data_IF_530794292707
#
_entry.id   IF_530794292707
#
_cell.length_a   1.000
_cell.length_b   1.000
_cell.length_c   1.000
_cell.angle_alpha   90.00
_cell.angle_beta   90.00
_cell.angle_gamma   90.00
#
_symmetry.space_group_name_H-M   'P 1'
#
loop_
_entity.id
_entity.type
_entity.pdbx_description
1 polymer ?
#
# COMPACT_ATOMS: atom_id res chain seq x y z
N UNK A 1 -28.72 68.39 119.24
CA UNK A 1 -29.17 67.58 119.16
C UNK A 1 -30.06 67.29 118.04
N UNK A 2 -31.05 67.47 116.56
CA UNK A 2 -30.07 66.25 116.03
C UNK A 2 -30.37 67.40 114.07
N UNK A 3 -29.26 67.00 113.65
CA UNK A 3 -29.02 66.84 112.23
C UNK A 3 -30.40 66.62 111.36
N UNK A 4 -30.69 67.05 110.20
CA UNK A 4 -30.68 66.54 108.95
C UNK A 4 -31.00 67.48 107.83
N UNK A 5 -30.00 67.65 106.99
CA UNK A 5 -30.39 68.31 105.74
C UNK A 5 -30.62 66.85 104.54
N UNK A 6 -31.61 67.72 103.55
CA UNK A 6 -31.10 66.52 102.25
C UNK A 6 -32.08 67.88 101.29
N UNK A 7 -31.16 67.25 100.42
CA UNK A 7 -31.38 68.31 99.10
C UNK A 7 -32.38 67.95 97.71
N UNK A 8 -32.45 69.18 97.18
CA UNK A 8 -32.84 68.78 95.66
C UNK A 8 -33.28 67.35 95.35
N UNK A 9 -34.35 67.54 94.64
CA UNK A 9 -34.19 67.39 92.78
C UNK A 9 -35.59 67.69 91.88
N UNK A 10 -35.82 69.11 90.97
CA UNK A 10 -35.76 69.13 90.08
C UNK A 10 -34.77 67.93 89.04
N UNK A 11 -36.44 67.06 88.65
CA UNK A 11 -36.05 66.02 87.41
C UNK A 11 -36.36 66.94 86.45
N UNK A 12 -35.13 66.92 85.44
CA UNK A 12 -35.41 67.60 84.05
C UNK A 12 -35.35 66.07 82.92
N UNK A 13 -36.00 66.48 81.90
CA UNK A 13 -36.10 65.43 80.69
C UNK A 13 -34.43 65.04 80.65
N UNK A 14 -34.45 63.86 80.48
CA UNK A 14 -32.87 63.53 80.08
C UNK A 14 -33.13 62.04 79.74
N UNK A 15 -33.65 62.41 77.83
CA UNK A 15 -32.34 61.63 77.29
C UNK A 15 -31.79 60.41 77.12
N UNK A 16 -32.58 59.30 76.18
CA UNK A 16 -32.83 57.96 75.87
C UNK A 16 -31.27 57.54 76.48
N UNK A 17 -31.10 56.96 77.15
CA UNK A 17 -29.98 55.51 77.45
C UNK A 17 -29.89 54.79 76.13
N UNK A 18 -29.03 55.09 75.31
CA UNK A 18 -28.14 54.49 74.85
C UNK A 18 -28.11 53.20 74.65
N UNK A 19 -28.84 52.67 74.08
CA UNK A 19 -28.75 51.36 73.54
C UNK A 19 -27.65 51.33 72.36
N UNK A 20 -26.54 51.74 72.96
CA UNK A 20 -25.43 50.84 72.16
C UNK A 20 -25.61 49.58 71.82
N UNK A 21 -26.63 49.35 70.87
CA UNK A 21 -26.31 48.28 70.08
C UNK A 21 -24.81 47.86 69.37
N UNK A 22 -23.94 46.75 69.75
CA UNK A 22 -22.94 46.44 69.16
C UNK A 22 -23.18 46.27 67.43
N UNK A 23 -23.13 47.68 66.73
CA UNK A 23 -23.81 46.90 65.51
C UNK A 23 -22.19 46.39 64.87
N UNK A 24 -22.00 45.20 64.95
CA UNK A 24 -20.81 44.43 64.29
C UNK A 24 -20.98 44.88 62.72
N UNK A 25 -20.43 46.13 62.45
CA UNK A 25 -20.32 46.79 60.98
C UNK A 25 -19.03 45.81 60.32
N UNK A 26 -19.49 44.56 59.72
CA UNK A 26 -19.15 43.52 58.77
C UNK A 26 -18.93 44.32 57.26
N UNK A 27 -17.48 44.54 57.14
CA UNK A 27 -17.12 45.28 56.01
C UNK A 27 -17.55 43.99 54.95
N UNK A 28 -18.26 43.75 54.13
CA UNK A 28 -18.67 42.75 53.07
C UNK A 28 -17.80 42.52 52.10
N UNK A 29 -17.13 43.78 51.63
CA UNK A 29 -16.06 43.62 50.33
C UNK A 29 -15.21 44.80 50.99
N UNK A 30 -13.89 44.92 50.06
CA UNK A 30 -12.89 45.87 49.96
C UNK A 30 -13.04 46.44 48.37
N UNK A 31 -13.50 47.68 48.65
CA UNK A 31 -13.06 48.47 47.04
C UNK A 31 -11.76 49.44 46.93
N UNK A 32 -11.26 48.92 45.59
CA UNK A 32 -9.77 50.14 45.90
C UNK A 32 -10.28 50.24 44.37
N UNK A 33 -10.65 51.71 43.95
CA UNK A 33 -11.34 52.68 43.00
C UNK A 33 -10.37 53.99 43.08
N UNK A 34 -10.80 54.64 42.03
CA UNK A 34 -10.66 56.28 41.64
C UNK A 34 -12.10 56.92 42.04
N UNK A 35 -13.31 56.05 41.57
CA UNK A 35 -14.47 56.49 41.76
C UNK A 35 -15.83 56.64 42.85
N UNK A 36 -14.76 55.60 43.90
CA UNK A 36 -15.91 55.76 45.14
C UNK A 36 -17.08 54.62 44.51
N UNK A 37 -16.90 53.51 43.91
CA UNK A 37 -17.76 52.62 43.45
C UNK A 37 -17.99 51.73 43.87
N UNK A 38 -19.81 51.49 44.34
CA UNK A 38 -19.46 50.51 45.49
C UNK A 38 -19.08 48.64 44.71
N UNK A 39 -17.83 47.97 45.72
CA UNK A 39 -17.29 46.79 44.65
C UNK A 39 -18.23 45.92 44.24
N UNK A 40 -18.10 44.94 43.52
CA UNK A 40 -18.91 43.74 42.87
C UNK A 40 -19.52 43.38 44.05
N UNK A 41 -20.76 42.75 44.26
CA UNK A 41 -21.37 42.11 45.09
C UNK A 41 -20.67 40.88 45.53
N UNK A 42 -19.94 40.50 44.63
CA UNK A 42 -19.30 38.61 44.71
C UNK A 42 -18.39 38.63 44.48
N UNK A 43 -17.41 40.03 45.16
CA UNK A 43 -15.97 40.45 45.51
C UNK A 43 -15.92 40.31 46.75
N UNK A 44 -14.75 39.85 47.38
CA UNK A 44 -14.24 40.26 48.92
C UNK A 44 -13.04 41.52 48.46
N UNK A 45 -12.44 41.63 47.32
CA UNK A 45 -11.88 42.64 47.05
C UNK A 45 -12.01 42.95 45.58
N UNK A 46 -12.00 44.20 45.49
CA UNK A 46 -12.46 44.51 43.96
C UNK A 46 -11.48 45.56 43.98
N UNK A 47 -10.55 45.41 42.82
CA UNK A 47 -9.36 46.71 42.75
C UNK A 47 -10.03 47.21 40.49
N UNK A 48 -10.70 48.36 40.94
CA UNK A 48 -11.12 48.46 39.52
C UNK A 48 -10.18 49.99 38.90
N UNK A 49 -9.52 50.13 38.29
CA UNK A 49 -8.98 51.19 37.33
C UNK A 49 -8.51 50.46 36.16
N UNK A 50 -8.42 51.26 35.29
CA UNK A 50 -8.15 51.55 33.70
C UNK A 50 -6.89 51.60 33.36
N UNK A 51 -6.09 51.69 34.45
CA UNK A 51 -4.63 52.30 34.02
C UNK A 51 -3.78 51.70 35.23
N UNK A 52 -4.35 50.79 36.23
CA UNK A 52 -3.58 50.38 37.11
C UNK A 52 -3.95 48.87 37.26
N UNK A 53 -3.12 48.11 38.01
CA UNK A 53 -2.70 46.04 38.44
C UNK A 53 -3.06 45.88 39.29
N UNK A 54 -3.20 44.94 39.98
CA UNK A 54 -2.47 44.20 40.80
C UNK A 54 -0.97 43.98 41.15
N UNK A 55 -0.30 44.01 41.58
CA UNK A 55 1.19 43.68 41.98
C UNK A 55 1.05 42.59 43.29
N UNK A 56 0.73 41.14 42.87
CA UNK A 56 1.00 39.84 43.64
C UNK A 56 2.70 40.04 44.19
N UNK A 57 2.57 39.69 45.60
CA UNK A 57 3.31 39.84 46.23
C UNK A 57 4.63 39.21 45.87
N UNK A 58 6.08 39.48 45.54
CA UNK A 58 7.10 39.05 44.95
C UNK A 58 7.87 38.31 45.84
N UNK A 59 8.14 36.87 45.53
CA UNK A 59 8.60 35.87 46.62
C UNK A 59 9.70 34.79 45.66
N UNK A 60 10.80 35.06 46.14
CA UNK A 60 11.83 33.75 45.41
C UNK A 60 11.81 32.25 46.30
N UNK A 61 10.76 31.92 44.71
CA UNK A 61 10.65 30.27 45.45
C UNK A 61 12.07 29.24 45.36
N UNK A 62 11.96 28.35 45.91
CA UNK A 62 13.08 27.26 46.02
C UNK A 62 12.57 26.21 45.43
N UNK A 63 11.84 25.54 44.89
CA UNK A 63 11.24 24.65 44.45
C UNK A 63 9.65 24.12 44.13
N UNK A 64 9.19 23.64 43.16
CA UNK A 64 7.82 23.42 42.69
C UNK A 64 7.05 22.63 44.50
N UNK A 65 7.88 21.90 45.14
CA UNK A 65 7.52 21.09 45.95
C UNK A 65 7.84 21.54 47.36
N UNK A 66 8.15 22.87 47.49
CA UNK A 66 8.45 23.36 48.51
C UNK A 66 7.59 24.25 49.19
N UNK A 67 7.33 24.40 50.56
CA UNK A 67 5.97 25.59 50.87
C UNK A 67 7.33 27.16 51.36
N UNK A 68 8.32 26.71 51.32
CA UNK A 68 9.13 27.77 51.57
C UNK A 68 9.28 28.93 50.51
N UNK A 69 8.98 29.79 50.35
CA UNK A 69 9.44 30.80 51.79
C UNK A 69 8.37 31.34 52.51
N UNK A 70 7.35 30.90 52.51
CA UNK A 70 5.90 31.14 52.95
C UNK A 70 5.73 29.91 54.29
N UNK A 71 5.48 29.91 55.17
CA UNK A 71 5.03 29.12 56.24
C UNK A 71 3.67 28.66 55.87
N UNK A 72 3.70 27.46 55.59
CA UNK A 72 2.10 27.25 55.68
C UNK A 72 0.90 27.99 55.01
N UNK A 73 1.44 27.72 53.27
CA UNK A 73 0.82 28.92 52.53
C UNK A 73 -0.72 28.06 52.21
N UNK A 74 -1.26 28.93 52.59
CA UNK A 74 -3.07 28.91 52.08
C UNK A 74 -3.08 27.70 50.45
N UNK A 75 -4.09 27.15 50.26
CA UNK A 75 -4.47 26.70 49.28
C UNK A 75 -4.74 28.00 48.24
N UNK A 76 -4.45 28.09 47.12
CA UNK A 76 -4.64 29.17 46.35
C UNK A 76 -3.77 30.20 46.36
N UNK A 77 -3.17 30.50 47.45
CA UNK A 77 -2.51 31.74 47.40
C UNK A 77 -1.34 31.91 46.15
N UNK A 78 -1.72 33.11 45.61
CA UNK A 78 -1.09 33.52 44.77
C UNK A 78 -0.09 34.46 45.09
N UNK A 79 1.33 34.44 44.13
CA UNK A 79 2.61 35.03 44.56
C UNK A 79 3.03 34.90 42.71
N UNK A 80 4.33 36.34 42.44
CA UNK A 80 4.96 36.54 41.67
C UNK A 80 6.30 35.67 42.26
N UNK A 81 6.79 34.67 41.25
CA UNK A 81 8.30 34.14 41.71
C UNK A 81 9.05 34.84 41.02
N UNK A 82 9.94 35.09 41.97
CA UNK A 82 11.39 36.11 41.35
C UNK A 82 12.54 35.59 40.87
N UNK A 83 12.68 34.04 41.50
CA UNK A 83 13.75 33.03 41.59
C UNK A 83 14.29 32.14 40.13
N UNK A 84 15.14 32.05 39.62
CA UNK A 84 15.15 30.52 38.94
C UNK A 84 16.16 29.51 39.63
N UNK A 85 15.33 28.41 40.07
CA UNK A 85 15.46 27.28 41.45
C UNK A 85 15.54 26.63 40.99
N UNK A 86 16.06 25.46 41.89
CA UNK A 86 15.48 23.61 42.26
C UNK A 86 15.69 22.84 40.97
N UNK A 87 15.62 21.94 40.93
CA UNK A 87 15.90 20.57 40.17
C UNK A 87 14.91 19.76 39.31
N UNK A 88 15.26 19.86 37.89
CA UNK A 88 14.22 18.96 36.89
C UNK A 88 13.59 17.77 38.17
N UNK A 89 12.31 17.43 38.08
CA UNK A 89 11.31 18.41 38.18
C UNK A 89 10.63 19.32 38.44
N UNK A 90 10.86 19.61 39.66
CA UNK A 90 10.72 20.54 40.77
C UNK A 90 11.11 21.56 40.77
N UNK A 91 12.11 22.25 39.26
CA UNK A 91 12.38 23.24 39.07
C UNK A 91 11.71 24.79 38.93
N UNK A 92 11.84 25.70 39.49
CA UNK A 92 10.80 27.06 39.45
C UNK A 92 11.94 28.15 38.27
N UNK A 93 10.67 28.83 37.59
CA UNK A 93 11.10 29.82 37.06
C UNK A 93 10.79 31.48 37.56
N UNK A 94 10.99 32.74 37.25
CA UNK A 94 10.50 33.28 37.38
C UNK A 94 8.72 33.54 36.60
N UNK A 95 7.60 34.02 37.10
CA UNK A 95 6.49 34.03 36.99
C UNK A 95 5.39 34.19 37.72
N UNK A 96 3.82 34.00 37.76
CA UNK A 96 2.99 33.92 38.40
C UNK A 96 2.20 32.11 39.10
N UNK A 97 2.78 32.08 40.32
CA UNK A 97 2.29 30.74 40.85
C UNK A 97 1.48 31.03 42.30
N UNK A 98 0.48 29.65 41.75
CA UNK A 98 -0.63 29.50 42.87
C UNK A 98 0.03 28.42 43.89
N UNK A 99 -0.10 28.49 45.36
CA UNK A 99 0.17 27.06 46.39
C UNK A 99 -1.63 26.32 46.03
N UNK A 100 -0.86 24.95 45.39
CA UNK A 100 -2.03 24.11 44.69
C UNK A 100 -2.18 22.96 46.29
N UNK A 101 -2.08 23.33 47.20
CA UNK A 101 -1.90 22.92 48.53
C UNK A 101 -0.72 21.71 48.90
N UNK A 102 -0.21 21.81 47.97
CA UNK A 102 1.14 20.68 48.49
C UNK A 102 2.43 20.97 47.50
N UNK A 103 2.17 21.80 46.20
CA UNK A 103 3.12 22.34 45.40
C UNK A 103 2.39 23.79 45.40
N UNK A 104 3.82 24.21 44.65
CA UNK A 104 3.71 25.38 44.26
C UNK A 104 3.29 25.10 42.30
N UNK A 105 2.13 25.78 42.06
CA UNK A 105 1.49 25.41 40.27
C UNK A 105 1.72 27.16 39.54
N UNK A 106 2.66 26.73 38.61
CA UNK A 106 3.13 28.03 37.83
C UNK A 106 1.89 28.04 36.92
N UNK A 107 1.18 29.17 36.87
CA UNK A 107 0.36 29.71 35.62
C UNK A 107 1.25 29.63 34.74
N UNK A 108 0.12 28.95 33.49
CA UNK A 108 1.20 28.56 32.35
C UNK A 108 1.06 30.26 31.48
N UNK A 109 2.61 30.36 31.01
CA UNK A 109 3.23 30.91 30.11
C UNK A 109 2.64 30.45 29.00
N UNK A 110 1.60 31.55 28.42
CA UNK A 110 0.80 31.34 26.91
C UNK A 110 1.38 30.64 26.09
N UNK A 111 2.78 30.20 26.15
CA UNK A 111 3.61 29.39 25.31
C UNK A 111 4.24 27.97 25.29
N UNK A 112 3.32 27.39 26.57
CA UNK A 112 3.98 25.85 26.81
C UNK A 112 3.12 25.00 25.99
N UNK A 113 2.13 25.38 25.44
CA UNK A 113 0.82 25.04 25.02
C UNK A 113 1.16 24.71 23.88
N UNK A 114 0.24 23.87 23.15
CA UNK A 114 0.00 23.36 21.33
C UNK A 114 -0.94 24.11 21.08
N UNK A 115 -1.14 25.20 20.65
CA UNK A 115 -2.47 26.38 20.05
C UNK A 115 -3.19 25.53 18.99
N UNK A 116 -4.65 25.50 18.64
CA UNK A 116 -5.81 25.45 17.75
C UNK A 116 -5.26 26.05 16.66
N UNK A 117 -4.67 27.57 16.63
CA UNK A 117 -3.74 28.25 15.27
C UNK A 117 -2.63 27.76 15.07
N UNK A 118 -1.77 26.74 15.79
CA UNK A 118 -0.75 26.69 15.68
C UNK A 118 0.37 27.67 16.02
N UNK A 119 1.30 26.72 16.62
CA UNK A 119 3.06 27.70 17.02
C UNK A 119 3.88 27.85 16.04
N UNK A 120 4.42 29.24 16.25
CA UNK A 120 5.55 29.76 15.33
C UNK A 120 7.19 28.95 16.24
N UNK A 121 7.67 29.29 15.20
CA UNK A 121 8.96 29.22 15.42
C UNK A 121 9.45 28.06 16.16
N UNK A 122 9.31 27.10 16.14
CA UNK A 122 9.45 25.84 16.59
C UNK A 122 10.91 25.15 16.16
N UNK A 123 11.78 24.81 17.24
CA UNK A 123 12.96 24.00 16.77
C UNK A 123 13.10 22.51 17.28
N UNK A 124 13.26 22.01 15.88
CA UNK A 124 13.14 20.07 15.92
C UNK A 124 14.45 20.06 17.03
N UNK A 125 13.57 19.05 17.58
CA UNK A 125 14.55 18.06 18.66
C UNK A 125 14.40 18.49 19.86
N UNK A 126 13.47 19.94 19.59
CA UNK A 126 13.01 20.67 21.50
C UNK A 126 11.47 20.32 21.03
N UNK A 127 10.82 21.38 20.11
CA UNK A 127 9.15 21.41 20.14
C UNK A 127 8.82 20.29 19.81
N UNK A 128 7.64 19.46 20.01
CA UNK A 128 6.94 18.47 19.21
C UNK A 128 5.65 18.26 19.70
N UNK A 129 4.60 18.04 19.07
CA UNK A 129 3.36 17.56 19.82
C UNK A 129 3.59 16.08 19.80
N UNK A 130 3.38 15.66 20.81
CA UNK A 130 3.35 14.08 21.39
C UNK A 130 3.84 13.62 22.87
N UNK A 131 4.06 12.82 23.31
CA UNK A 131 4.43 12.35 24.74
C UNK A 131 5.67 12.35 24.88
N UNK A 132 6.45 12.43 25.98
CA UNK A 132 7.98 11.99 26.18
C UNK A 132 8.12 10.38 26.95
N UNK A 133 6.87 9.82 27.14
CA UNK A 133 6.75 8.46 27.86
C UNK A 133 6.05 7.48 26.56
N UNK A 134 6.02 6.53 26.95
CA UNK A 134 5.85 5.00 26.25
C UNK A 134 4.10 5.50 26.04
N UNK A 135 3.21 6.40 25.90
CA UNK A 135 1.86 6.47 25.66
C UNK A 135 1.64 6.95 24.12
N UNK A 136 0.85 6.55 23.75
CA UNK A 136 0.09 6.85 22.07
C UNK A 136 -0.46 8.32 22.21
N UNK A 137 -0.19 9.06 20.92
CA UNK A 137 -0.70 9.83 20.57
C UNK A 137 -1.77 9.50 19.96
N UNK A 138 -3.25 10.75 20.29
CA UNK A 138 -4.34 10.11 19.75
C UNK A 138 -5.13 11.64 18.83
N UNK A 139 -5.06 11.31 18.00
CA UNK A 139 -5.70 12.75 16.70
C UNK A 139 -7.15 12.20 16.87
N UNK A 140 -7.95 13.17 17.69
CA UNK A 140 -9.62 12.77 17.37
C UNK A 140 -10.95 13.96 16.99
N UNK A 141 -11.98 13.40 16.39
CA UNK A 141 -12.69 14.22 16.13
C UNK A 141 -13.79 13.84 16.75
N UNK A 142 -15.03 14.57 16.59
CA UNK A 142 -16.09 14.10 17.63
C UNK A 142 -15.81 13.39 18.83
N UNK A 143 -14.53 13.22 19.56
CA UNK A 143 -14.50 12.15 20.74
C UNK A 143 -13.81 11.06 20.44
N UNK A 144 -14.08 10.49 18.64
CA UNK A 144 -13.50 9.12 18.25
C UNK A 144 -12.02 9.66 17.91
N UNK A 145 -11.56 8.30 18.25
CA UNK A 145 -9.94 8.03 17.60
C UNK A 145 -10.26 7.98 15.79
N UNK A 146 -9.38 8.67 15.40
CA UNK A 146 -9.22 9.05 13.69
C UNK A 146 -7.63 7.87 13.55
N UNK A 147 -6.64 8.27 14.38
CA UNK A 147 -5.86 7.75 13.72
C UNK A 147 -5.19 7.94 15.09
N UNK A 148 -3.90 7.48 15.22
CA UNK A 148 -2.76 7.00 16.41
C UNK A 148 -1.23 6.82 15.69
N UNK A 149 -0.36 7.74 16.78
CA UNK A 149 1.32 7.36 16.71
C UNK A 149 1.24 6.55 18.09
N UNK A 150 0.91 4.75 17.59
CA UNK A 150 1.61 3.93 18.51
C UNK A 150 2.88 4.15 19.28
N UNK A 151 3.38 3.60 20.14
CA UNK A 151 4.43 3.51 21.03
C UNK A 151 5.41 2.74 20.32
N UNK A 152 4.90 2.07 19.37
CA UNK A 152 5.65 1.47 18.43
C UNK A 152 6.22 2.36 16.86
N UNK A 153 7.26 2.06 16.01
CA UNK A 153 7.42 2.78 14.59
C UNK A 153 5.78 2.56 13.81
N UNK A 154 5.07 3.00 14.59
CA UNK A 154 3.69 2.65 13.38
C UNK A 154 2.63 4.13 14.26
N UNK A 155 2.14 4.08 12.97
CA UNK A 155 0.41 4.68 12.50
C UNK A 155 -0.40 4.01 12.25
N UNK A 156 -1.50 3.78 13.06
CA UNK A 156 -2.61 2.97 12.99
C UNK A 156 -3.95 3.85 12.31
N UNK A 157 -4.70 3.25 11.27
CA UNK A 157 -5.84 3.41 11.29
C UNK A 157 -6.76 3.19 11.68
N UNK A 158 -7.55 4.00 12.87
CA UNK A 158 -8.53 3.33 13.59
C UNK A 158 -9.93 2.96 12.63
N UNK A 159 -9.56 2.89 11.25
CA UNK A 159 -11.33 2.33 10.84
C UNK A 159 -10.01 1.71 9.41
N UNK A 160 -10.66 0.55 9.06
CA UNK A 160 -10.26 -0.27 7.49
C UNK A 160 -10.58 1.11 6.39
N UNK A 161 -11.61 2.02 6.35
CA UNK A 161 -11.90 3.01 5.40
C UNK A 161 -12.81 1.97 4.26
N UNK A 162 -13.04 2.34 3.38
CA UNK A 162 -13.53 1.61 2.30
C UNK A 162 -12.76 2.17 0.77
N UNK A 163 -13.41 1.53 -0.16
CA UNK A 163 -13.22 1.56 -1.63
C UNK A 163 -13.28 3.37 -1.85
N UNK A 164 -14.84 3.41 -1.39
CA UNK A 164 -15.05 4.77 -2.13
C UNK A 164 -14.82 5.77 -1.21
N UNK A 165 -14.18 5.71 0.40
CA UNK A 165 -13.95 6.13 1.33
C UNK A 165 -12.49 5.97 2.26
N UNK A 166 -11.47 5.75 1.44
CA UNK A 166 -10.21 5.00 1.33
C UNK A 166 -10.02 5.95 3.05
N UNK A 167 -8.77 5.02 4.06
CA UNK A 167 -8.68 5.70 4.97
C UNK A 167 -7.60 7.09 4.12
N UNK A 168 -6.49 6.88 3.55
CA UNK A 168 -5.79 7.21 3.26
C UNK A 168 -6.08 8.23 1.98
N UNK A 169 -6.44 9.25 1.85
CA UNK A 169 -6.93 10.12 0.48
C UNK A 169 -6.66 11.66 0.42
N UNK A 170 -6.99 11.86 -0.63
CA UNK A 170 -6.68 13.40 -0.85
C UNK A 170 -8.25 14.30 -0.48
N UNK A 171 -7.87 15.34 0.03
CA UNK A 171 -9.56 15.85 0.40
C UNK A 171 -10.11 16.43 -0.92
N UNK A 172 -10.03 16.76 -1.64
CA UNK A 172 -10.01 17.32 -3.36
C UNK A 172 -10.38 16.12 -3.70
N UNK A 173 -10.08 14.68 -3.67
CA UNK A 173 -10.39 13.56 -4.25
C UNK A 173 -10.51 12.19 -3.61
N UNK A 174 -11.60 12.66 -2.72
CA UNK A 174 -11.72 11.36 -1.34
C UNK A 174 -12.09 10.20 -1.88
N UNK A 175 -11.94 9.98 -2.98
CA UNK A 175 -12.55 8.23 -3.53
C UNK A 175 -11.02 7.77 -4.09
N UNK A 176 -10.43 8.57 -4.31
CA UNK A 176 -9.12 7.59 -4.32
C UNK A 176 -7.76 7.81 -3.37
N UNK A 177 -7.44 6.33 -3.36
CA UNK A 177 -6.47 6.32 -1.70
C UNK A 177 -6.33 4.60 -1.54
N UNK A 178 -5.46 4.72 -0.62
CA UNK A 178 -5.15 2.81 -0.28
C UNK A 178 -6.29 2.93 1.45
N UNK A 179 -6.96 1.78 1.60
CA UNK A 179 -7.80 1.47 2.61
C UNK A 179 -7.45 -0.31 2.60
N UNK A 180 -7.67 -1.06 4.05
CA UNK A 180 -7.61 -1.82 4.66
C UNK A 180 -9.42 -2.59 3.83
N UNK A 181 -9.15 -3.97 3.60
CA UNK A 181 -10.45 -4.42 3.31
C UNK A 181 -10.60 -5.37 4.32
N UNK A 182 -9.64 -5.86 5.03
CA UNK A 182 -9.86 -6.63 6.39
C UNK A 182 -8.39 -7.31 7.02
N UNK A 183 -8.14 -8.24 8.17
CA UNK A 183 -6.74 -8.69 8.36
C UNK A 183 -5.74 -8.75 7.57
N UNK A 184 -5.13 -8.31 7.44
CA UNK A 184 -3.80 -8.48 6.48
C UNK A 184 -4.22 -8.24 4.66
N UNK A 185 -5.13 -7.27 4.74
CA UNK A 185 -5.37 -7.38 2.97
C UNK A 185 -5.63 -5.66 3.02
N UNK A 186 -4.89 -5.37 2.40
CA UNK A 186 -4.18 -4.08 1.78
C UNK A 186 -5.26 -3.98 0.14
N UNK A 187 -5.72 -2.96 -0.30
CA UNK A 187 -7.07 -2.28 -1.08
C UNK A 187 -6.25 -0.88 -1.84
N UNK A 188 -6.40 -0.87 -2.71
CA UNK A 188 -6.37 0.53 -3.51
C UNK A 188 -7.47 1.00 -4.46
N UNK A 189 -7.80 2.76 -4.57
CA UNK A 189 -9.11 2.39 -5.23
C UNK A 189 -8.81 3.70 -5.73
N UNK A 190 -9.19 4.00 -7.16
CA UNK A 190 -9.58 5.23 -7.28
C UNK A 190 -11.19 5.22 -7.80
N UNK A 191 -11.64 6.54 -8.09
CA UNK A 191 -13.18 6.58 -8.42
C UNK A 191 -14.27 6.01 -7.16
N UNK A 192 -13.64 5.67 -6.48
CA UNK A 192 -14.50 4.69 -5.43
C UNK A 192 -14.60 3.02 -5.73
N UNK A 193 -13.66 2.93 -6.63
CA UNK A 193 -13.49 1.40 -7.36
C UNK A 193 -12.29 0.83 -6.64
N UNK A 194 -12.41 -0.23 -6.18
CA UNK A 194 -10.97 -1.23 -5.82
C UNK A 194 -10.62 -1.46 -7.08
N UNK A 195 -9.28 -0.86 -7.32
CA UNK A 195 -8.85 -1.16 -8.56
C UNK A 195 -7.22 -2.33 -8.13
N UNK A 196 -7.06 -2.49 -6.79
CA UNK A 196 -5.75 -3.56 -6.75
C UNK A 196 -5.93 -3.74 -5.23
N UNK A 197 -6.01 -4.85 -5.28
CA UNK A 197 -5.69 -5.93 -3.46
C UNK A 197 -4.40 -6.27 -3.79
N UNK A 198 -3.74 -6.32 -2.59
CA UNK A 198 -2.97 -7.24 -1.92
C UNK A 198 -3.65 -8.31 -0.91
N UNK A 199 -4.17 -9.69 -0.97
CA UNK A 199 -4.24 -10.48 0.17
C UNK A 199 -3.59 -10.89 1.16
N UNK A 200 -4.11 -11.56 2.42
CA UNK A 200 -3.43 -11.87 3.86
C UNK A 200 -2.82 -13.54 3.03
N UNK A 201 -2.55 -13.78 2.25
CA UNK A 201 -1.32 -15.09 1.48
C UNK A 201 -0.45 -14.11 0.72
N UNK A 202 -0.81 -12.98 0.42
CA UNK A 202 0.47 -12.27 -0.58
C UNK A 202 0.27 -12.25 -2.14
N UNK A 203 -1.05 -12.56 -2.84
CA UNK A 203 -1.60 -12.75 -4.21
C UNK A 203 -1.72 -11.37 -4.70
N UNK A 204 -1.70 -10.83 -5.36
CA UNK A 204 -1.69 -9.36 -5.80
C UNK A 204 -2.87 -9.62 -6.93
N UNK A 205 -4.16 -8.77 -6.28
CA UNK A 205 -5.04 -8.41 -7.62
C UNK A 205 -5.28 -7.78 -8.39
N UNK A 206 -5.02 -7.39 -10.20
CA UNK A 206 -5.30 -6.06 -10.25
C UNK A 206 -6.39 -5.85 -11.33
N UNK A 207 -7.24 -5.31 -10.81
CA UNK A 207 -9.32 -5.17 -11.49
C UNK A 207 -9.48 -6.41 -10.89
N UNK A 208 -9.55 -7.53 -10.67
CA UNK A 208 -9.89 -8.29 -9.59
C UNK A 208 -9.74 -8.45 -8.29
N UNK A 209 -11.31 -9.00 -7.50
CA UNK A 209 -10.76 -9.07 -5.90
C UNK A 209 -10.51 -10.43 -5.57
N UNK A 210 -10.35 -11.29 -6.61
CA UNK A 210 -9.71 -12.80 -6.08
C UNK A 210 -9.32 -13.20 -7.42
N UNK A 211 -7.94 -12.91 -6.96
CA UNK A 211 -6.54 -14.17 -8.24
C UNK A 211 -7.11 -15.80 -8.18
N UNK A 212 -7.52 -16.16 -9.55
CA UNK A 212 -7.32 -17.67 -9.26
C UNK A 212 -6.31 -18.31 -8.47
N UNK A 213 -7.06 -19.65 -7.82
CA UNK A 213 -6.26 -19.98 -7.21
C UNK A 213 -4.84 -20.73 -7.22
N UNK A 214 -3.76 -20.61 -7.29
CA UNK A 214 -2.73 -20.56 -7.50
C UNK A 214 -1.84 -19.70 -8.16
N UNK A 215 -2.45 -18.59 -8.39
CA UNK A 215 -1.66 -17.36 -9.05
C UNK A 215 -1.25 -16.35 -7.88
N UNK A 216 -0.02 -15.59 -8.06
CA UNK A 216 0.51 -14.35 -7.23
C UNK A 216 0.14 -13.46 -7.07
N UNK A 217 0.20 -13.00 -8.53
CA UNK A 217 -0.23 -12.02 -9.46
C UNK A 217 -1.33 -12.73 -10.52
N UNK A 218 -1.98 -11.33 -10.57
CA UNK A 218 -3.90 -11.84 -11.70
C UNK A 218 -4.04 -10.49 -11.94
N UNK A 219 -4.19 -10.30 -13.30
CA UNK A 219 -4.85 -8.68 -13.57
C UNK A 219 -5.61 -9.31 -14.58
N UNK A 220 -6.84 -8.53 -14.38
CA UNK A 220 -8.08 -9.06 -14.76
C UNK A 220 -8.76 -7.88 -16.17
N UNK A 221 -9.00 -8.05 -17.52
CA UNK A 221 -9.59 -7.31 -18.39
C UNK A 221 -11.00 -6.52 -18.36
N UNK A 222 -11.06 -5.22 -18.75
CA UNK A 222 -12.65 -5.07 -18.82
C UNK A 222 -13.27 -4.75 -20.43
N UNK A 223 -14.51 -4.63 -20.37
CA UNK A 223 -15.14 -3.93 -21.30
C UNK A 223 -14.36 -2.38 -22.27
N UNK A 224 -13.70 -2.74 -23.20
CA UNK A 224 -12.81 -1.17 -23.55
C UNK A 224 -10.91 -1.25 -22.75
N UNK A 225 -10.89 -2.30 -22.51
CA UNK A 225 -9.41 -2.47 -22.10
C UNK A 225 -8.82 -3.80 -22.17
N UNK A 226 -8.85 -4.70 -23.65
CA UNK A 226 -8.93 -5.78 -23.61
C UNK A 226 -7.76 -6.30 -22.91
N UNK A 227 -6.31 -5.68 -23.08
CA UNK A 227 -5.22 -6.27 -22.92
C UNK A 227 -5.19 -5.95 -21.21
N UNK A 228 -5.10 -7.31 -20.36
CA UNK A 228 -5.17 -7.38 -18.87
C UNK A 228 -3.54 -6.79 -18.63
N UNK A 229 -2.89 -7.43 -19.51
CA UNK A 229 -0.73 -7.15 -19.41
C UNK A 229 -0.63 -6.77 -20.06
N UNK A 230 -0.20 -5.28 -20.85
CA UNK A 230 0.84 -5.01 -22.11
C UNK A 230 2.02 -4.52 -21.63
N UNK A 231 2.81 -5.00 -22.31
CA UNK A 231 4.42 -5.18 -22.13
C UNK A 231 4.88 -4.51 -23.34
N UNK A 232 5.40 -3.22 -23.57
CA UNK A 232 5.70 -2.43 -24.15
C UNK A 232 7.37 -2.17 -24.19
N UNK A 233 8.47 -1.87 -25.17
CA UNK A 233 9.60 -2.31 -25.42
C UNK A 233 10.16 -1.12 -26.04
N UNK A 234 10.45 0.04 -26.18
CA UNK A 234 10.89 1.12 -26.95
C UNK A 234 12.59 1.47 -27.24
N UNK A 235 13.65 0.68 -26.85
CA UNK A 235 14.98 0.23 -26.83
C UNK A 235 15.19 -0.74 -27.63
N UNK A 236 16.25 -0.32 -28.00
CA UNK A 236 16.93 -1.35 -29.27
C UNK A 236 17.22 -2.70 -29.32
N UNK A 237 17.52 -2.99 -27.62
CA UNK A 237 17.40 -4.35 -26.94
C UNK A 237 16.74 -4.29 -25.69
N UNK A 238 15.59 -5.00 -25.61
CA UNK A 238 14.87 -5.32 -24.40
C UNK A 238 13.72 -6.55 -24.42
N UNK A 239 12.76 -6.99 -23.93
CA UNK A 239 11.61 -7.61 -23.81
C UNK A 239 9.93 -6.94 -23.47
N UNK A 240 9.34 -6.68 -23.76
CA UNK A 240 8.25 -6.27 -23.35
C UNK A 240 7.86 -7.01 -21.52
N UNK A 241 7.56 -8.23 -22.03
CA UNK A 241 6.74 -8.80 -20.78
C UNK A 241 8.14 -10.25 -20.56
N UNK A 242 8.88 -10.60 -19.32
CA UNK A 242 9.76 -11.45 -19.49
C UNK A 242 9.29 -12.24 -18.51
N UNK A 243 9.45 -14.04 -18.21
CA UNK A 243 9.45 -14.70 -17.58
C UNK A 243 10.63 -15.35 -17.80
N UNK A 244 11.12 -16.07 -16.45
CA UNK A 244 12.16 -16.80 -16.30
C UNK A 244 12.21 -17.28 -15.24
N UNK A 245 12.67 -19.05 -15.03
CA UNK A 245 13.03 -18.94 -13.96
C UNK A 245 14.79 -19.86 -13.43
N UNK A 246 15.48 -20.01 -12.51
CA UNK A 246 16.42 -20.26 -12.33
C UNK A 246 16.79 -21.63 -11.28
N UNK A 247 15.97 -21.53 -10.53
CA UNK A 247 16.09 -23.21 -9.88
C UNK A 247 15.89 -24.41 -10.84
N UNK A 248 16.43 -25.14 -10.44
CA UNK A 248 16.93 -26.70 -11.29
C UNK A 248 15.77 -27.71 -10.60
N UNK A 249 14.78 -27.39 -9.72
CA UNK A 249 13.77 -28.45 -9.51
C UNK A 249 12.28 -27.35 -10.00
N UNK A 250 12.44 -26.63 -10.64
CA UNK A 250 10.85 -25.91 -11.73
C UNK A 250 10.17 -26.91 -12.37
N UNK A 251 8.80 -27.27 -12.88
CA UNK A 251 8.39 -28.05 -13.98
C UNK A 251 8.44 -27.30 -14.73
N UNK A 252 7.48 -25.98 -14.19
CA UNK A 252 7.58 -24.95 -15.40
C UNK A 252 8.40 -23.42 -15.33
N UNK A 253 8.59 -23.19 -16.46
CA UNK A 253 8.80 -21.41 -16.79
C UNK A 253 8.60 -20.82 -18.36
N UNK A 254 7.11 -20.62 -18.13
CA UNK A 254 7.29 -19.83 -19.68
C UNK A 254 6.48 -18.44 -19.11
N UNK A 255 5.78 -17.60 -20.09
CA UNK A 255 4.69 -16.75 -20.62
C UNK A 255 3.93 -17.79 -21.24
N UNK A 256 3.03 -18.42 -20.38
CA UNK A 256 2.02 -19.40 -21.24
C UNK A 256 0.58 -18.12 -21.58
N UNK A 257 0.18 -18.76 -22.53
CA UNK A 257 -1.32 -18.21 -23.74
C UNK A 257 -1.65 -19.32 -23.27
N UNK A 258 -3.05 -19.59 -22.80
CA UNK A 258 -3.70 -20.79 -22.81
C UNK A 258 -5.58 -19.77 -22.69
N UNK A 259 -6.02 -20.63 -23.50
CA UNK A 259 -7.59 -20.42 -23.79
C UNK A 259 -8.64 -21.50 -23.33
N UNK A 260 -8.67 -21.07 -22.58
CA UNK A 260 -10.39 -22.00 -21.65
C UNK A 260 -11.63 -21.16 -22.00
N UNK A 261 -12.81 -21.98 -22.87
CA UNK A 261 -13.58 -21.44 -23.35
C UNK A 261 -14.23 -22.06 -24.56
N UNK A 262 -15.58 -22.41 -24.58
CA UNK A 262 -16.62 -22.71 -25.48
C UNK A 262 -15.99 -21.80 -27.02
N UNK A 263 -15.94 -20.93 -27.24
CA UNK A 263 -15.64 -20.01 -28.71
C UNK A 263 -14.65 -20.85 -29.63
N UNK A 264 -14.60 -21.02 -30.38
CA UNK A 264 -13.73 -21.27 -31.54
C UNK A 264 -12.89 -20.00 -31.79
N UNK A 265 -11.87 -19.85 -31.43
CA UNK A 265 -10.66 -18.88 -32.14
C UNK A 265 -9.99 -18.49 -31.51
N UNK A 266 -8.83 -19.05 -30.12
CA UNK A 266 -7.93 -18.42 -29.12
C UNK A 266 -6.83 -19.06 -29.49
N UNK A 267 -5.99 -18.59 -29.54
CA UNK A 267 -4.40 -19.00 -29.74
C UNK A 267 -3.43 -19.21 -28.61
N UNK A 268 -2.20 -19.83 -27.82
CA UNK A 268 -1.51 -19.48 -27.20
C UNK A 268 -0.84 -18.70 -27.10
N UNK A 269 0.46 -19.50 -27.16
CA UNK A 269 1.34 -17.91 -27.56
C UNK A 269 1.60 -17.22 -28.61
N UNK A 270 1.41 -16.24 -29.18
CA UNK A 270 1.37 -15.41 -30.12
C UNK A 270 2.72 -14.80 -30.50
N UNK A 271 3.77 -14.95 -30.94
CA UNK A 271 4.85 -14.07 -31.58
C UNK A 271 4.82 -13.74 -33.04
N UNK A 272 5.21 -12.36 -33.08
CA UNK A 272 5.84 -11.87 -34.59
C UNK A 272 6.70 -11.19 -34.28
N UNK A 273 7.72 -11.38 -35.10
CA UNK A 273 8.90 -10.86 -35.12
C UNK A 273 9.35 -10.54 -36.63
N UNK A 274 10.62 -9.74 -37.01
CA UNK A 274 10.98 -9.33 -38.53
C UNK A 274 11.78 -10.41 -38.71
N UNK A 275 12.85 -11.18 -37.79
CA UNK A 275 13.60 -12.15 -37.56
C UNK A 275 13.02 -13.46 -37.09
N UNK A 276 12.49 -13.69 -36.16
CA UNK A 276 12.03 -14.65 -35.51
C UNK A 276 10.66 -14.08 -34.58
N UNK A 277 9.93 -14.82 -35.15
CA UNK A 277 8.63 -14.92 -34.29
C UNK A 277 7.79 -15.26 -32.85
N UNK A 278 8.48 -16.65 -32.42
CA UNK A 278 8.90 -17.42 -31.28
C UNK A 278 9.84 -18.32 -31.60
N UNK A 279 10.92 -18.30 -30.12
CA UNK A 279 11.90 -19.29 -30.35
C UNK A 279 11.86 -20.08 -29.23
N UNK A 280 11.54 -21.85 -29.43
CA UNK A 280 11.26 -22.94 -28.76
C UNK A 280 13.00 -23.38 -28.43
N UNK A 281 13.10 -23.47 -27.41
CA UNK A 281 14.96 -24.15 -26.88
C UNK A 281 14.80 -24.98 -26.04
N UNK A 282 15.03 -26.32 -25.93
CA UNK A 282 15.59 -27.42 -24.85
C UNK A 282 16.86 -26.97 -24.94
N UNK A 283 17.90 -27.43 -24.14
CA UNK A 283 19.32 -27.38 -23.68
C UNK A 283 19.11 -28.43 -22.41
N UNK A 284 18.60 -29.38 -22.77
CA UNK A 284 18.71 -31.03 -21.75
C UNK A 284 19.89 -31.66 -22.43
N UNK A 285 20.65 -32.42 -21.65
CA UNK A 285 21.62 -33.22 -22.04
C UNK A 285 21.76 -34.25 -21.31
N UNK A 286 20.92 -34.56 -20.27
CA UNK A 286 20.93 -35.69 -19.41
C UNK A 286 18.99 -35.84 -19.17
N UNK A 287 18.30 -35.61 -20.05
CA UNK A 287 17.04 -36.27 -20.52
C UNK A 287 16.10 -35.16 -22.03
N UNK A 288 15.17 -36.01 -22.20
CA UNK A 288 14.58 -36.10 -22.81
C UNK A 288 13.74 -34.17 -23.44
N UNK A 289 14.10 -33.82 -24.14
CA UNK A 289 13.73 -31.96 -24.06
C UNK A 289 13.33 -31.55 -25.41
N UNK A 290 12.33 -30.77 -25.69
CA UNK A 290 11.65 -30.38 -27.12
C UNK A 290 11.93 -28.91 -27.05
N UNK A 291 12.50 -28.25 -28.10
CA UNK A 291 12.56 -26.88 -28.01
C UNK A 291 11.25 -26.19 -28.14
N UNK A 292 10.40 -26.78 -29.03
CA UNK A 292 8.55 -26.85 -29.10
C UNK A 292 7.55 -28.21 -29.48
N UNK A 293 7.18 -28.26 -28.35
CA UNK A 293 6.23 -29.32 -28.61
C UNK A 293 4.33 -29.04 -28.62
N UNK A 294 4.02 -29.77 -29.77
CA UNK A 294 2.63 -29.50 -30.21
C UNK A 294 1.89 -31.03 -29.71
N UNK A 295 0.98 -31.03 -29.02
CA UNK A 295 0.32 -32.36 -28.52
C UNK A 295 -1.27 -31.52 -28.89
N UNK A 296 -2.03 -32.24 -29.73
CA UNK A 296 -3.48 -32.29 -29.88
C UNK A 296 -4.11 -33.73 -29.16
N UNK A 297 -5.11 -33.32 -28.17
CA UNK A 297 -5.73 -34.66 -28.24
C UNK A 297 -7.34 -34.66 -28.91
N UNK A 298 -7.44 -34.11 -30.12
CA UNK A 298 -8.25 -33.96 -31.05
C UNK A 298 -7.98 -34.36 -32.25
N UNK A 299 -8.51 -34.18 -33.67
CA UNK A 299 -8.36 -34.88 -35.09
C UNK A 299 -7.03 -34.81 -35.48
N UNK A 300 -6.42 -33.31 -35.76
CA UNK A 300 -5.28 -32.98 -36.45
C UNK A 300 -3.99 -31.81 -35.43
N UNK A 301 -3.01 -32.09 -35.37
CA UNK A 301 -1.97 -31.28 -34.99
C UNK A 301 -1.23 -30.81 -36.64
N UNK A 302 -1.76 -29.30 -36.76
CA UNK A 302 -1.09 -28.89 -38.18
C UNK A 302 0.42 -28.05 -37.72
N UNK A 303 1.81 -28.56 -38.47
CA UNK A 303 2.44 -27.27 -38.35
C UNK A 303 2.71 -26.67 -39.48
N UNK A 304 2.37 -26.08 -39.95
CA UNK A 304 2.49 -24.71 -40.90
C UNK A 304 3.22 -24.13 -41.32
N UNK A 305 3.83 -23.83 -42.51
CA UNK A 305 4.85 -22.15 -42.43
C UNK A 305 4.05 -21.67 -43.63
N UNK A 306 3.85 -20.71 -43.01
CA UNK A 306 2.96 -19.71 -44.19
C UNK A 306 4.02 -18.63 -44.42
N UNK A 307 4.55 -17.56 -45.77
CA UNK A 307 5.17 -17.11 -46.11
C UNK A 307 4.37 -15.95 -47.28
N UNK A 308 4.57 -14.70 -47.25
CA UNK A 308 3.84 -13.45 -47.69
C UNK A 308 5.10 -13.09 -48.53
N UNK A 309 4.80 -13.48 -50.05
CA UNK A 309 5.61 -13.11 -51.32
C UNK A 309 5.41 -14.01 -52.04
N UNK A 310 6.02 -13.64 -53.84
CA UNK A 310 5.77 -14.48 -54.79
C UNK A 310 6.67 -15.53 -54.92
N UNK A 311 6.98 -16.58 -53.66
CA UNK A 311 7.80 -17.70 -53.59
C UNK A 311 6.69 -18.65 -53.46
N UNK A 312 7.50 -20.21 -53.79
CA UNK A 312 6.75 -21.36 -53.22
C UNK A 312 7.15 -21.54 -51.62
N UNK A 313 5.87 -21.38 -50.71
CA UNK A 313 6.38 -21.64 -49.66
C UNK A 313 6.52 -23.42 -49.47
N UNK A 314 7.28 -23.31 -48.09
CA UNK A 314 7.94 -24.72 -47.48
C UNK A 314 7.33 -24.94 -46.06
N UNK A 315 6.87 -26.33 -46.18
CA UNK A 315 6.53 -26.95 -45.03
C UNK A 315 7.55 -26.38 -43.70
N UNK A 316 8.53 -27.34 -43.38
CA UNK A 316 9.16 -27.19 -42.46
C UNK A 316 11.03 -26.73 -42.96
N UNK A 317 11.13 -25.59 -42.26
CA UNK A 317 12.50 -25.48 -42.47
C UNK A 317 13.90 -26.28 -41.80
N UNK A 318 14.89 -27.37 -41.65
CA UNK A 318 15.62 -27.85 -40.87
C UNK A 318 16.49 -28.29 -41.38
N UNK A 319 17.55 -28.76 -40.41
CA UNK A 319 18.99 -29.26 -40.98
C UNK A 319 18.80 -30.81 -41.21
N UNK A 320 18.10 -31.45 -41.37
CA UNK A 320 18.32 -32.73 -41.47
C UNK A 320 17.49 -32.97 -43.22
N UNK A 321 17.52 -34.28 -43.34
CA UNK A 321 16.61 -34.75 -44.38
C UNK A 321 15.40 -34.13 -44.50
N UNK A 322 14.94 -33.95 -45.28
CA UNK A 322 13.43 -33.29 -45.67
C UNK A 322 12.43 -34.47 -45.91
N UNK A 323 11.51 -34.42 -45.19
CA UNK A 323 10.33 -35.32 -44.67
C UNK A 323 8.60 -34.98 -45.10
N UNK A 324 7.82 -35.61 -45.21
CA UNK A 324 6.36 -35.61 -44.83
C UNK A 324 6.02 -36.71 -44.44
N UNK A 325 4.58 -36.09 -44.43
CA UNK A 325 3.40 -37.61 -44.16
C UNK A 325 2.61 -37.51 -44.99
N UNK A 326 2.38 -38.91 -45.33
CA UNK A 326 1.73 -39.45 -46.28
C UNK A 326 0.67 -40.48 -45.65
N UNK A 327 -0.28 -41.20 -46.56
CA UNK A 327 -1.38 -41.86 -46.13
C UNK A 327 -0.69 -43.53 -46.23
N UNK A 328 -0.49 -44.42 -45.38
CA UNK A 328 0.05 -45.53 -44.90
C UNK A 328 -0.87 -46.72 -46.02
N UNK A 329 -1.16 -47.90 -45.65
CA UNK A 329 -1.94 -48.86 -46.59
C UNK A 329 -2.98 -48.94 -46.14
N UNK A 330 -3.42 -48.16 -44.85
CA UNK A 330 -5.03 -48.80 -44.12
C UNK A 330 -5.50 -47.44 -43.79
N UNK A 331 -6.53 -47.29 -43.68
CA UNK A 331 -7.55 -45.91 -43.63
C UNK A 331 -7.15 -45.69 -42.19
N UNK A 332 -6.49 -43.98 -42.20
CA UNK A 332 -5.99 -43.43 -41.08
C UNK A 332 -4.94 -43.56 -40.79
N UNK A 333 -4.22 -44.64 -41.17
CA UNK A 333 -2.34 -44.70 -41.08
C UNK A 333 -1.55 -43.58 -41.58
N UNK A 334 -0.88 -43.44 -40.95
CA UNK A 334 0.31 -42.24 -41.61
C UNK A 334 1.83 -43.24 -41.06
N UNK A 335 2.61 -42.32 -42.29
CA UNK A 335 3.64 -42.78 -42.64
C UNK A 335 4.36 -41.76 -42.69
N UNK A 336 5.84 -41.75 -42.58
CA UNK A 336 6.75 -40.73 -42.67
C UNK A 336 7.70 -41.31 -43.72
N UNK A 337 7.51 -40.44 -44.91
CA UNK A 337 8.52 -40.10 -46.39
C UNK A 337 9.65 -39.44 -46.07
N UNK A 338 10.55 -39.73 -45.94
CA UNK A 338 11.66 -38.77 -46.37
C UNK A 338 12.74 -38.89 -47.64
N UNK A 339 13.08 -37.80 -47.81
CA UNK A 339 13.58 -37.55 -49.29
C UNK A 339 15.19 -37.12 -48.91
N UNK A 340 16.13 -37.76 -49.43
CA UNK A 340 17.74 -36.88 -49.09
C UNK A 340 17.66 -36.09 -50.08
N UNK A 341 18.53 -35.13 -49.48
CA UNK A 341 19.47 -33.62 -49.74
C UNK A 341 19.79 -33.66 -51.55
N UNK A 342 18.92 -33.63 -52.46
CA UNK A 342 19.36 -33.99 -53.58
C UNK A 342 18.74 -32.17 -54.42
N UNK A 343 19.55 -31.68 -55.72
CA UNK A 343 19.12 -30.59 -56.13
C UNK A 343 17.95 -30.32 -56.81
N UNK A 344 17.39 -31.80 -57.05
CA UNK A 344 16.09 -32.11 -56.99
C UNK A 344 15.52 -32.86 -55.86
N UNK A 345 14.62 -31.48 -55.68
CA UNK A 345 13.53 -32.29 -53.93
C UNK A 345 12.77 -34.11 -54.52
N UNK A 346 13.34 -34.66 -54.42
CA UNK A 346 12.57 -36.21 -54.71
C UNK A 346 12.03 -36.69 -53.80
N UNK A 347 11.20 -37.11 -53.22
CA UNK A 347 10.58 -38.77 -52.63
C UNK A 347 11.79 -39.92 -53.08
N UNK A 348 12.34 -40.68 -52.46
CA UNK A 348 12.72 -41.77 -53.01
C UNK A 348 12.61 -43.51 -52.14
N UNK A 349 12.61 -44.26 -52.49
CA UNK A 349 12.53 -45.56 -52.41
C UNK A 349 13.79 -46.48 -52.84
N UNK A 350 13.83 -47.06 -51.94
CA UNK A 350 14.87 -47.89 -52.13
C UNK A 350 15.13 -49.50 -52.46
N UNK A 351 15.36 -50.43 -53.40
CA UNK A 351 15.23 -51.42 -53.58
C UNK A 351 16.55 -52.25 -54.21
N UNK A 352 17.22 -53.38 -53.76
CA UNK A 352 18.28 -54.68 -54.16
C UNK A 352 17.49 -55.36 -55.47
N UNK A 353 17.99 -55.19 -56.19
CA UNK A 353 17.37 -56.46 -57.35
C UNK A 353 18.93 -57.19 -58.07
N UNK A 354 18.81 -57.91 -58.51
CA UNK A 354 19.89 -59.24 -59.26
C UNK A 354 19.54 -59.07 -60.26
N UNK A 355 21.16 -58.58 -61.38
CA UNK A 355 20.79 -58.69 -62.51
C UNK A 355 20.62 -59.90 -63.40
N UNK A 356 20.15 -60.08 -63.77
CA UNK A 356 19.54 -61.62 -64.27
C UNK A 356 19.30 -61.49 -66.11
N UNK A 357 20.20 -62.09 -67.10
CA UNK A 357 20.30 -61.56 -68.55
C UNK A 357 20.37 -60.21 -69.09
N UNK A 358 20.80 -58.77 -68.17
CA UNK A 358 20.36 -57.77 -68.39
C UNK A 358 18.85 -57.34 -68.08
N UNK A 359 18.38 -58.06 -67.16
CA UNK A 359 16.93 -57.38 -66.62
C UNK A 359 17.12 -57.09 -65.21
N UNK A 360 17.01 -56.06 -64.75
CA UNK A 360 16.60 -56.04 -63.23
C UNK A 360 14.83 -56.09 -63.02
N UNK A 361 14.40 -56.81 -62.08
CA UNK A 361 13.53 -56.28 -61.23
C UNK A 361 13.14 -56.06 -59.82
N UNK A 362 12.46 -54.90 -59.71
CA UNK A 362 13.20 -53.97 -57.98
C UNK A 362 10.93 -53.77 -58.11
N UNK A 363 11.01 -54.12 -57.02
CA UNK A 363 9.26 -53.98 -56.56
C UNK A 363 9.48 -53.05 -55.57
N UNK A 364 8.75 -51.70 -55.69
CA UNK A 364 8.49 -50.39 -55.31
C UNK A 364 7.86 -50.86 -54.03
N UNK A 365 8.38 -50.21 -52.99
CA UNK A 365 7.30 -49.96 -51.97
C UNK A 365 5.88 -49.94 -52.20
N UNK A 366 4.60 -50.11 -51.66
CA UNK A 366 3.56 -50.30 -51.90
C UNK A 366 2.86 -48.71 -51.10
N UNK A 367 3.58 -48.22 -50.44
CA UNK A 367 3.17 -47.03 -49.67
C UNK A 367 3.42 -46.45 -50.39
N UNK A 368 4.76 -46.03 -50.88
CA UNK A 368 5.59 -45.30 -52.33
C UNK A 368 3.94 -44.95 -53.36
N UNK A 369 4.12 -46.44 -53.93
CA UNK A 369 3.15 -46.41 -54.87
C UNK A 369 1.70 -45.58 -54.80
N UNK A 370 1.17 -46.16 -53.36
CA UNK A 370 -0.40 -45.50 -53.11
C UNK A 370 0.20 -43.81 -53.65
N UNK A 371 1.18 -43.14 -53.00
CA UNK A 371 1.03 -42.18 -53.15
C UNK A 371 1.85 -41.39 -53.61
N UNK A 372 1.89 -42.13 -55.18
CA UNK A 372 2.69 -41.28 -56.74
C UNK A 372 1.57 -41.36 -57.61
N UNK A 373 1.86 -40.27 -58.50
CA UNK A 373 1.45 -40.58 -60.15
C UNK A 373 2.15 -40.94 -61.03
N UNK A 374 2.31 -41.72 -61.32
CA UNK A 374 3.15 -42.26 -62.61
C UNK A 374 2.44 -42.92 -63.98
N UNK A 375 2.95 -41.42 -65.09
CA UNK A 375 2.03 -41.55 -66.12
C UNK A 375 3.60 -41.42 -67.57
N UNK A 376 2.66 -41.37 -68.78
CA UNK A 376 3.85 -40.63 -70.10
C UNK A 376 4.56 -39.38 -69.57
N UNK A 377 3.89 -38.66 -69.31
CA UNK A 377 4.00 -37.22 -68.63
C UNK A 377 4.75 -37.01 -67.58
N UNK A 378 4.95 -38.11 -66.57
CA UNK A 378 5.48 -37.97 -65.29
C UNK A 378 6.09 -39.73 -64.90
N UNK A 379 7.13 -39.94 -65.68
CA UNK A 379 7.92 -40.74 -65.58
C UNK A 379 8.15 -41.02 -64.08
N UNK A 380 8.46 -42.07 -64.27
CA UNK A 380 9.84 -42.57 -62.75
C UNK A 380 11.27 -42.51 -63.17
N UNK A 381 11.91 -41.70 -62.31
CA UNK A 381 13.35 -41.79 -62.67
C UNK A 381 13.77 -42.90 -61.42
N UNK A 382 14.87 -43.30 -61.98
CA UNK A 382 15.20 -44.94 -61.59
C UNK A 382 16.77 -44.54 -61.25
N UNK A 383 17.48 -44.92 -60.16
CA UNK A 383 18.91 -44.89 -60.03
C UNK A 383 19.59 -46.19 -59.41
N UNK A 384 20.33 -46.96 -59.93
CA UNK A 384 21.21 -48.25 -60.42
C UNK A 384 22.59 -48.03 -59.73
N UNK A 385 22.95 -47.80 -58.50
CA UNK A 385 23.77 -47.83 -57.58
C UNK A 385 24.19 -49.66 -57.53
N UNK A 386 25.52 -49.75 -58.20
CA UNK A 386 26.33 -51.32 -57.82
C UNK A 386 26.92 -51.21 -56.59
N UNK A 387 26.13 -52.52 -55.62
CA UNK A 387 26.96 -52.34 -54.31
C UNK A 387 27.83 -53.94 -54.52
N UNK A 388 29.08 -53.31 -53.75
CA UNK A 388 30.13 -54.49 -53.69
C UNK A 388 30.80 -54.03 -54.89
N UNK A 389 32.67 -53.71 -54.66
CA UNK A 389 33.91 -54.62 -54.99
C UNK A 389 34.38 -55.23 -54.10
#
# INVERSE_FOLDING_TARGET
>A
MKKLVQKFSLAPIAIGMLLLATISLNAQNIGINATGAVPAASAGLDVDFTNKGFLAPRVALTALNAAGPIAAPATSLLVYNTATAGVSPNNVTPGYYYWGGAAWVRFSTGGDDWKITGNANTVAGTNFLGTTNAQALNFRTSNLTRFTVANAYQVFAENNGTAALPFYSRSADPNTGMYFIGADILGFSTTGVERMRITNIGQVGVNTPAPAAGDLVSATSAAGKEWAINGYNALAMGSGVYAQTTNASNTYSAIEGSQSGAAAGGGGVYGIGNVLGTIGKANSITLQAFGVQGDNDGIWAALGGWQSGPWTARKVYGLGTVSTIIDGLNEGEKVTMSAPESPDILFMDFGTGQLNNGIIHVTIDPIFTKNIHVDAEHPIKIFVQLEGE
#
